data_IF_048073441338
#
_entry.id   IF_048073441338
#
_cell.length_a   1.000
_cell.length_b   1.000
_cell.length_c   1.000
_cell.angle_alpha   90.00
_cell.angle_beta   90.00
_cell.angle_gamma   90.00
#
_symmetry.space_group_name_H-M   'P 1'
#
loop_
_entity.id
_entity.type
_entity.pdbx_description
1 polymer ?
#
# COMPACT_ATOMS: atom_id res chain seq x y z
N UNK A 1 8.43 5.44 -10.97
CA UNK A 1 8.82 6.21 -9.73
C UNK A 1 9.16 5.43 -9.07
N UNK A 2 10.77 5.68 -8.45
CA UNK A 2 11.18 4.59 -7.46
C UNK A 2 10.68 4.57 -5.93
N UNK A 3 9.81 5.65 -5.88
CA UNK A 3 8.93 5.96 -4.40
C UNK A 3 7.72 6.02 -4.72
N UNK A 4 6.56 5.29 -3.97
CA UNK A 4 5.15 5.82 -4.23
C UNK A 4 4.75 6.42 -2.67
N UNK A 5 3.74 7.03 -2.57
CA UNK A 5 3.37 7.66 -1.13
C UNK A 5 1.48 7.71 -1.44
N UNK A 6 1.11 7.29 -0.94
CA UNK A 6 -0.39 7.52 -0.66
C UNK A 6 -0.69 8.13 0.46
N UNK A 7 -1.63 9.04 1.27
CA UNK A 7 -1.74 9.45 1.83
C UNK A 7 -3.29 9.96 1.77
N UNK A 8 -4.28 9.21 3.01
CA UNK A 8 -5.41 8.84 2.80
C UNK A 8 -5.79 8.78 4.37
N UNK A 9 -7.09 8.64 4.56
CA UNK A 9 -8.35 8.82 6.05
C UNK A 9 -8.02 7.44 6.57
N UNK A 10 -7.43 7.43 7.95
CA UNK A 10 -7.06 6.08 8.86
C UNK A 10 -7.32 5.32 8.46
N UNK A 11 -8.61 4.98 8.49
CA UNK A 11 -9.33 3.50 8.38
C UNK A 11 -8.92 2.62 6.65
N UNK A 12 -9.14 3.84 5.55
CA UNK A 12 -8.49 3.19 4.30
C UNK A 12 -7.19 3.08 4.51
N UNK A 13 -6.36 3.48 5.25
CA UNK A 13 -4.82 3.09 5.47
C UNK A 13 -4.47 1.92 6.21
N UNK A 14 -5.72 1.27 7.43
CA UNK A 14 -5.76 0.34 8.11
C UNK A 14 -6.27 -0.82 7.12
N UNK A 15 -7.36 -0.69 6.27
CA UNK A 15 -7.55 -1.40 5.18
C UNK A 15 -6.23 -2.09 4.26
N UNK A 16 -5.55 -0.66 3.75
CA UNK A 16 -4.16 -1.41 3.32
C UNK A 16 -3.52 -1.95 4.07
N UNK A 17 -2.89 -1.70 5.47
CA UNK A 17 -2.10 -2.68 6.10
C UNK A 17 -2.61 -4.22 5.64
N UNK A 18 -3.80 -3.91 6.68
CA UNK A 18 -4.46 -5.54 6.40
C UNK A 18 -4.49 -6.64 5.23
N UNK A 19 -4.81 -6.00 3.85
CA UNK A 19 -4.24 -6.28 2.60
C UNK A 19 -3.17 -6.62 2.33
N UNK A 20 -2.41 -5.74 2.92
CA UNK A 20 -0.60 -6.29 3.16
C UNK A 20 -0.29 -7.35 3.52
N UNK A 21 -1.19 -7.40 4.68
CA UNK A 21 -0.83 -8.95 5.74
C UNK A 21 -1.43 -10.34 4.99
N UNK A 22 -2.90 -10.17 4.35
CA UNK A 22 -3.67 -11.41 4.30
C UNK A 22 -3.59 -11.73 2.87
N UNK A 23 -3.76 -10.31 1.89
CA UNK A 23 -4.12 -10.70 0.64
C UNK A 23 -2.44 -11.16 -0.38
N UNK A 24 -2.51 -12.22 -1.39
CA UNK A 24 -1.51 -12.42 -2.14
C UNK A 24 -0.84 -11.64 -2.69
N UNK A 25 -1.73 -10.57 -3.33
CA UNK A 25 -1.01 -9.65 -4.04
C UNK A 25 -0.26 -8.64 -2.96
N UNK A 26 -0.88 -8.33 -1.66
CA UNK A 26 -0.35 -7.18 -0.36
C UNK A 26 1.14 -7.75 -0.28
N UNK A 27 1.49 -9.38 0.52
CA UNK A 27 2.47 -9.92 0.31
C UNK A 27 3.80 -10.06 -0.67
N UNK A 28 3.24 -10.14 -1.62
CA UNK A 28 4.24 -10.12 -2.59
C UNK A 28 4.84 -8.36 -2.71
N UNK A 29 3.65 -7.04 -2.41
CA UNK A 29 4.55 -5.72 -2.44
C UNK A 29 5.40 -6.08 -0.44
N UNK A 30 4.86 -6.44 0.07
CA UNK A 30 5.25 -6.37 1.34
C UNK A 30 7.04 -7.38 0.84
N UNK A 31 6.79 -8.08 -0.11
CA UNK A 31 8.57 -8.52 -0.53
C UNK A 31 9.24 -7.88 -1.02
N UNK A 32 8.44 -6.92 -2.13
CA UNK A 32 9.22 -6.42 -2.95
C UNK A 32 9.61 -4.51 -2.61
N UNK A 33 8.98 -3.97 -1.54
CA UNK A 33 9.13 -2.75 -0.86
C UNK A 33 9.36 -2.83 0.26
N UNK A 34 10.02 -1.79 0.69
CA UNK A 34 10.06 -1.61 2.11
C UNK A 34 9.30 -0.24 2.17
N UNK A 35 8.37 -0.60 3.37
CA UNK A 35 7.23 0.35 3.49
C UNK A 35 6.97 1.03 4.77
N UNK A 36 6.98 2.18 5.03
CA UNK A 36 7.36 3.03 5.90
C UNK A 36 5.21 3.79 6.17
N UNK A 37 4.87 3.94 7.59
CA UNK A 37 4.24 4.56 8.28
C UNK A 37 4.17 5.67 8.91
N UNK A 38 3.49 6.98 8.19
CA UNK A 38 3.79 8.06 9.26
C UNK A 38 2.38 8.45 9.88
N UNK A 39 1.66 7.90 10.93
CA UNK A 39 0.46 8.16 11.56
C UNK A 39 0.08 9.75 11.97
N UNK A 40 -1.32 10.10 11.65
CA UNK A 40 -1.71 11.65 11.55
C UNK A 40 -3.09 10.92 12.49
N UNK A 41 -3.54 12.19 12.95
CA UNK A 41 -4.94 12.33 13.67
C UNK A 41 -5.47 12.16 12.89
N UNK A 42 -5.78 12.39 11.42
CA UNK A 42 -7.05 12.81 10.86
C UNK A 42 -7.00 11.32 9.74
N UNK A 43 -5.29 11.58 9.07
CA UNK A 43 -5.10 11.20 8.25
C UNK A 43 -4.11 10.17 7.91
N UNK A 44 -3.39 9.33 7.32
CA UNK A 44 -2.11 9.04 7.37
C UNK A 44 -1.41 8.45 6.75
N UNK A 45 -0.11 8.28 6.22
CA UNK A 45 1.14 8.62 4.96
C UNK A 45 1.49 6.71 5.00
N UNK A 46 1.34 5.93 3.78
CA UNK A 46 2.14 4.80 3.60
C UNK A 46 2.46 4.91 2.34
N UNK A 47 4.20 4.48 2.35
CA UNK A 47 5.19 4.66 1.57
C UNK A 47 5.56 3.36 1.03
N UNK A 48 5.68 3.54 -0.06
CA UNK A 48 6.45 2.40 -0.54
C UNK A 48 7.43 2.78 -1.19
N UNK A 49 8.58 1.88 -0.84
CA UNK A 49 10.07 2.06 -2.08
C UNK A 49 10.59 0.58 -1.83
N UNK A 50 10.84 0.68 -3.59
CA UNK A 50 11.72 -0.68 -4.02
C UNK A 50 12.66 -0.86 -3.51
N UNK A 51 12.82 -2.40 -2.87
CA UNK A 51 13.97 -2.48 -2.21
C UNK A 51 15.15 -2.79 -3.48
N UNK A 52 14.83 -3.52 -4.57
CA UNK A 52 16.00 -3.30 -5.54
C UNK A 52 15.90 -2.11 -6.35
N UNK A 53 15.59 -1.08 -6.15
CA UNK A 53 15.73 0.01 -6.80
C UNK A 53 15.71 0.34 -8.20
N UNK A 54 14.65 -0.18 -8.61
CA UNK A 54 13.93 -0.26 -9.71
C UNK A 54 12.32 0.33 -9.85
N UNK A 55 11.78 0.96 -10.38
CA UNK A 55 10.85 1.54 -10.98
C UNK A 55 9.75 0.57 -10.21
N UNK A 56 8.84 1.43 -9.87
CA UNK A 56 7.61 0.68 -9.31
C UNK A 56 6.86 0.79 -10.75
N UNK A 57 6.12 -0.69 -11.11
CA UNK A 57 4.78 -0.87 -11.91
C UNK A 57 3.80 -0.06 -11.15
N UNK A 58 3.16 1.13 -11.69
CA UNK A 58 2.06 1.89 -11.33
C UNK A 58 0.58 0.50 -11.65
N UNK A 59 0.97 -0.64 -12.39
CA UNK A 59 -0.23 -1.31 -12.26
C UNK A 59 -0.81 -2.21 -11.20
N UNK A 60 0.07 -2.61 -10.53
CA UNK A 60 0.57 -3.27 -9.28
C UNK A 60 -0.10 -2.77 -8.23
N UNK A 61 0.02 -1.50 -7.95
CA UNK A 61 -0.76 -0.82 -7.34
C UNK A 61 -2.41 -0.26 -7.13
N UNK A 62 -2.25 -0.24 -8.79
CA UNK A 62 -3.94 0.04 -9.65
C UNK A 62 -4.81 -1.15 -8.81
N UNK A 63 -4.08 -2.56 -9.32
CA UNK A 63 -4.77 -3.91 -8.98
C UNK A 63 -5.15 -3.78 -7.46
N UNK A 64 -3.80 -3.63 -6.52
CA UNK A 64 -4.21 -3.54 -4.55
C UNK A 64 -5.06 -2.60 -4.76
N UNK A 65 -5.40 -1.49 -5.24
CA UNK A 65 -6.14 -0.56 -4.95
C UNK A 65 -7.40 -1.13 -5.20
N UNK A 66 -7.82 -1.94 -6.11
CA UNK A 66 -9.08 -2.01 -6.53
C UNK A 66 -9.56 -3.54 -5.77
N UNK A 67 -8.71 -4.48 -5.09
CA UNK A 67 -8.69 -5.48 -4.39
C UNK A 67 -9.09 -4.35 -2.99
N UNK A 68 -8.58 -3.54 -2.56
CA UNK A 68 -9.30 -3.15 -1.05
C UNK A 68 -10.49 -2.41 -1.11
N UNK A 69 -10.29 -1.88 -2.28
CA UNK A 69 -11.62 -1.47 -2.27
C UNK A 69 -12.83 -2.37 -2.44
N UNK A 70 -12.69 -4.36 -2.84
CA UNK A 70 -14.09 -4.64 -3.15
C UNK A 70 -13.77 -5.63 -2.25
N UNK A 71 -12.88 -5.65 -1.14
CA UNK A 71 -12.20 -6.83 -0.37
C UNK A 71 -12.38 -5.76 1.11
N UNK A 72 -11.69 -4.86 1.48
CA UNK A 72 -11.94 -4.31 2.53
C UNK A 72 -12.25 -3.70 2.97
N UNK A 73 -13.14 -2.49 1.80
CA UNK A 73 -14.05 -0.98 2.22
C UNK A 73 -15.49 -1.81 2.42
N UNK A 74 -15.48 -1.78 3.91
CA UNK A 74 -16.82 -2.43 4.71
C UNK A 74 -16.93 -1.21 5.14
#
# INVERSE_FOLDING_TARGET
MKRLRIKQQNFIILAIIDALKTSVLGKGLRKLHDIKIERGHYDSCIQFTRKDGKYINPIDFFMFGHLIGRDYDK
#
